data_IF_793660019496
#
_entry.id   IF_793660019496
#
_cell.length_a   1.000
_cell.length_b   1.000
_cell.length_c   1.000
_cell.angle_alpha   90.00
_cell.angle_beta   90.00
_cell.angle_gamma   90.00
#
_symmetry.space_group_name_H-M   'P 1'
#
loop_
_entity.id
_entity.type
_entity.pdbx_description
1 polymer ?
#
# COMPACT_ATOMS: atom_id res chain seq x y z
N UNK A 1 -9.63 -1.86 17.50
CA UNK A 1 -9.53 -3.05 16.59
C UNK A 1 -9.09 -2.58 14.98
N UNK A 2 -8.64 -0.86 14.66
CA UNK A 2 -8.32 -0.63 13.68
C UNK A 2 -6.64 -0.85 13.43
N UNK A 3 -5.74 -0.68 14.67
CA UNK A 3 -4.55 -1.04 15.18
C UNK A 3 -4.35 -2.36 14.27
N UNK A 4 -4.59 -3.31 14.26
CA UNK A 4 -4.17 -4.41 14.08
C UNK A 4 -4.32 -4.67 12.59
N UNK A 5 -5.16 -4.13 11.42
CA UNK A 5 -5.28 -4.23 10.25
C UNK A 5 -4.02 -3.82 9.66
N UNK A 6 -3.71 -2.11 10.12
CA UNK A 6 -2.30 -1.89 9.57
C UNK A 6 -1.16 -2.35 9.93
N UNK A 7 -1.27 -3.10 11.03
CA UNK A 7 0.21 -4.23 11.19
C UNK A 7 0.29 -5.13 10.12
N UNK A 8 -0.84 -5.44 9.48
CA UNK A 8 -0.92 -6.89 8.64
C UNK A 8 -0.53 -6.40 7.78
N UNK A 9 -1.27 -5.64 7.02
CA UNK A 9 -1.20 -4.52 5.92
C UNK A 9 0.31 -4.27 5.80
N UNK A 10 1.32 -3.89 6.01
CA UNK A 10 2.54 -3.57 6.38
C UNK A 10 3.74 -4.99 6.28
N UNK A 11 3.10 -6.06 7.50
CA UNK A 11 3.55 -7.00 7.11
C UNK A 11 3.60 -8.03 5.93
N UNK A 12 2.95 -7.37 5.09
CA UNK A 12 2.63 -8.13 2.93
C UNK A 12 3.88 -7.33 2.28
N UNK A 13 3.98 -5.84 2.64
CA UNK A 13 4.36 -5.23 2.00
C UNK A 13 6.15 -5.74 2.50
N UNK A 14 6.36 -5.65 3.33
CA UNK A 14 8.06 -5.39 3.79
C UNK A 14 8.04 -6.02 5.44
N UNK A 15 9.10 -6.58 5.27
CA UNK A 15 9.69 -7.26 6.79
C UNK A 15 9.72 -6.23 7.65
N UNK A 16 8.69 -5.76 9.00
CA UNK A 16 8.20 -5.02 9.66
C UNK A 16 9.12 -5.01 11.07
N UNK A 17 9.89 -6.34 11.35
CA UNK A 17 10.79 -6.81 12.66
C UNK A 17 12.32 -6.43 11.78
N UNK A 18 12.51 -6.56 10.53
CA UNK A 18 13.68 -5.58 10.44
C UNK A 18 14.10 -4.58 10.93
N UNK A 19 15.95 -4.72 11.13
CA UNK A 19 16.27 -3.71 11.69
C UNK A 19 16.33 -2.17 11.05
N UNK A 20 16.18 -1.15 11.30
CA UNK A 20 16.65 -0.24 10.67
C UNK A 20 18.03 -0.17 10.32
N UNK A 21 18.28 0.51 9.13
CA UNK A 21 19.06 0.44 8.51
C UNK A 21 19.56 2.74 7.90
N UNK A 22 20.66 3.14 8.03
CA UNK A 22 20.89 4.29 7.66
C UNK A 22 21.18 4.13 6.28
N UNK A 23 19.83 5.26 5.69
CA UNK A 23 19.63 5.59 4.20
C UNK A 23 20.82 6.96 3.91
N UNK A 24 21.32 7.26 2.93
CA UNK A 24 21.90 8.11 2.72
C UNK A 24 20.71 9.03 1.15
N UNK A 25 20.11 9.61 1.45
CA UNK A 25 19.13 10.59 0.62
C UNK A 25 19.49 12.14 0.22
N UNK A 26 19.39 12.35 -0.88
CA UNK A 26 19.33 14.06 -1.61
C UNK A 26 17.98 14.12 -1.63
N UNK A 27 17.86 15.62 -0.50
CA UNK A 27 16.68 16.38 -0.59
C UNK A 27 16.79 17.66 -0.57
N UNK A 28 15.84 18.32 -0.84
CA UNK A 28 15.74 19.64 -0.80
C UNK A 28 16.20 20.47 0.17
N UNK A 29 17.96 21.46 0.41
CA UNK A 29 18.33 21.40 1.46
C UNK A 29 17.05 22.94 2.26
N UNK A 30 16.41 23.69 1.70
CA UNK A 30 14.75 24.20 2.19
C UNK A 30 13.77 23.71 2.93
N UNK A 31 13.76 22.40 2.18
CA UNK A 31 12.82 22.00 2.99
C UNK A 31 13.20 21.10 4.20
N UNK A 32 14.46 20.93 4.16
CA UNK A 32 14.88 19.78 5.47
C UNK A 32 15.00 20.99 6.56
N UNK A 33 15.18 22.57 6.12
CA UNK A 33 15.78 23.65 7.34
C UNK A 33 14.08 23.64 7.65
N UNK A 34 12.92 23.52 6.56
CA UNK A 34 11.60 24.25 7.47
C UNK A 34 11.03 22.56 7.97
N UNK A 35 11.19 21.83 7.84
CA UNK A 35 10.84 20.36 8.67
C UNK A 35 11.10 20.26 9.91
N UNK A 36 12.70 20.54 10.07
CA UNK A 36 13.37 21.10 11.13
C UNK A 36 13.00 21.86 12.07
N UNK A 37 12.87 23.12 11.34
CA UNK A 37 12.04 24.23 12.39
C UNK A 37 10.79 24.07 12.80
N UNK A 38 9.83 22.90 12.14
CA UNK A 38 8.46 22.62 12.64
C UNK A 38 8.43 21.10 13.16
N UNK A 39 9.75 20.81 13.99
CA UNK A 39 9.97 19.56 14.88
C UNK A 39 9.56 18.70 13.81
N UNK A 40 9.25 18.50 12.55
CA UNK A 40 9.15 17.07 12.12
C UNK A 40 10.18 16.02 11.85
N UNK A 41 9.64 14.76 12.64
CA UNK A 41 10.57 13.91 12.33
C UNK A 41 11.11 12.89 11.11
N UNK A 42 11.91 13.28 10.44
CA UNK A 42 12.49 13.22 9.00
C UNK A 42 12.42 11.72 8.61
N UNK A 43 12.91 11.21 10.27
CA UNK A 43 13.24 9.37 9.91
C UNK A 43 11.25 8.92 9.78
N UNK A 44 10.81 9.14 10.68
CA UNK A 44 9.70 8.54 10.28
C UNK A 44 8.38 9.02 9.47
N UNK A 45 8.84 10.29 8.67
CA UNK A 45 8.24 10.97 7.83
C UNK A 45 8.76 10.29 6.22
N UNK A 46 9.95 9.46 6.47
CA UNK A 46 10.71 9.22 5.46
C UNK A 46 10.35 7.57 5.18
N UNK A 47 9.94 7.31 6.28
CA UNK A 47 9.67 5.32 6.38
C UNK A 47 7.87 5.56 6.08
N UNK A 48 7.20 6.38 6.51
CA UNK A 48 6.12 6.29 6.29
C UNK A 48 5.58 6.75 5.06
N UNK A 49 6.47 7.85 4.22
CA UNK A 49 6.39 7.97 2.38
C UNK A 49 6.56 7.03 1.56
N UNK A 50 7.95 6.13 2.06
CA UNK A 50 8.07 4.71 1.32
C UNK A 50 7.42 3.83 1.65
N UNK A 51 6.94 3.66 2.88
CA UNK A 51 5.53 2.18 3.10
C UNK A 51 4.36 2.99 2.04
N UNK A 52 3.68 4.03 1.80
CA UNK A 52 2.45 4.39 0.70
C UNK A 52 3.33 4.34 -0.73
N UNK A 53 4.29 4.50 -1.05
CA UNK A 53 5.26 4.61 -2.26
C UNK A 53 5.11 2.85 -2.47
N UNK A 54 5.68 1.97 -1.77
CA UNK A 54 5.95 0.94 -1.83
C UNK A 54 4.54 0.22 -2.10
N UNK A 55 3.72 0.52 -1.37
CA UNK A 55 1.98 -0.29 -1.24
C UNK A 55 1.69 -0.02 -2.62
N UNK A 56 1.76 1.23 -3.09
CA UNK A 56 0.90 1.27 -4.21
C UNK A 56 1.83 1.03 -5.45
N UNK A 57 3.08 0.51 -5.76
CA UNK A 57 3.74 0.24 -6.46
C UNK A 57 3.67 -1.02 -6.97
N UNK A 58 3.47 -1.88 -5.51
CA UNK A 58 3.45 -3.68 -5.62
C UNK A 58 1.64 -3.71 -6.21
N UNK A 59 0.92 -2.86 -5.58
CA UNK A 59 -0.47 -2.93 -6.20
C UNK A 59 -0.77 -2.70 -7.63
N UNK A 60 0.03 -1.50 -8.31
CA UNK A 60 -0.28 -1.66 -9.64
C UNK A 60 0.29 -2.52 -10.63
N UNK A 61 1.90 -3.14 -9.54
CA UNK A 61 2.09 -4.53 -10.20
C UNK A 61 1.76 -6.08 -10.23
N UNK A 62 0.88 -5.90 -9.30
CA UNK A 62 0.09 -7.09 -8.94
C UNK A 62 -1.69 -7.14 -9.47
N UNK A 63 -1.81 -6.13 -9.94
CA UNK A 63 -3.19 -5.47 -11.06
C UNK A 63 -3.11 -5.72 -12.36
N UNK A 64 -1.47 -5.25 -12.18
CA UNK A 64 -0.77 -5.90 -13.94
C UNK A 64 -0.88 -6.98 -14.25
N UNK A 65 -0.06 -7.51 -13.69
CA UNK A 65 0.12 -9.46 -13.66
C UNK A 65 -1.08 -10.23 -13.56
N UNK A 66 -1.87 -9.87 -13.01
CA UNK A 66 -3.62 -10.55 -12.29
C UNK A 66 -4.70 -10.08 -13.75
N UNK A 67 -4.17 -9.39 -14.17
CA UNK A 67 -5.05 -8.11 -14.93
C UNK A 67 -6.21 -9.50 -16.03
N UNK A 68 -5.42 -10.76 -16.54
CA UNK A 68 -6.15 -11.81 -17.37
C UNK A 68 -7.19 -12.75 -16.44
N UNK A 69 -6.60 -12.77 -15.02
CA UNK A 69 -7.14 -13.66 -14.24
C UNK A 69 -8.85 -13.10 -14.08
N UNK A 70 -8.42 -11.61 -13.51
CA UNK A 70 -9.54 -10.59 -13.26
C UNK A 70 -10.89 -10.42 -14.60
N UNK A 71 -10.00 -10.60 -15.59
CA UNK A 71 -11.35 -10.24 -16.89
C UNK A 71 -11.63 -11.32 -16.99
N UNK A 72 -10.73 -12.63 -16.99
CA UNK A 72 -11.80 -13.91 -16.77
C UNK A 72 -12.67 -14.56 -15.70
N UNK A 73 -12.32 -14.03 -14.79
CA UNK A 73 -13.18 -14.22 -13.28
C UNK A 73 -14.74 -12.78 -14.09
N UNK A 74 -14.06 -11.74 -14.10
CA UNK A 74 -15.52 -10.82 -15.02
C UNK A 74 -15.99 -11.16 -15.86
N UNK A 75 -15.75 -11.81 -16.90
CA UNK A 75 -16.74 -12.41 -17.41
C UNK A 75 -17.30 -13.68 -17.20
N UNK A 76 -16.83 -14.66 -16.74
CA UNK A 76 -17.67 -15.84 -16.05
C UNK A 76 -18.83 -14.92 -15.23
N UNK A 77 -18.67 -13.99 -14.56
CA UNK A 77 -19.89 -13.39 -13.86
C UNK A 77 -20.47 -12.85 -14.31
N UNK A 78 -20.30 -12.05 -15.68
CA UNK A 78 -20.91 -11.61 -16.44
C UNK A 78 -22.10 -12.70 -16.81
N UNK A 79 -21.00 -14.00 -17.33
CA UNK A 79 -22.27 -14.70 -18.24
C UNK A 79 -23.06 -15.40 -17.32
N UNK A 80 -22.08 -16.25 -15.84
CA UNK A 80 -22.83 -17.09 -14.93
C UNK A 80 -23.89 -16.28 -13.91
N UNK A 81 -23.60 -14.95 -13.42
CA UNK A 81 -23.77 -14.24 -12.54
C UNK A 81 -23.47 -14.73 -11.57
N UNK A 82 -23.72 -13.97 -10.51
CA UNK A 82 -22.50 -13.72 -9.09
C UNK A 82 -23.46 -14.66 -8.37
N UNK A 83 -23.12 -15.75 -7.42
CA UNK A 83 -23.75 -16.40 -6.07
C UNK A 83 -24.43 -15.91 -5.58
N UNK A 84 -24.08 -14.13 -4.73
CA UNK A 84 -24.87 -13.25 -3.98
C UNK A 84 -26.49 -12.44 -4.92
N UNK A 85 -26.27 -12.83 -6.35
CA UNK A 85 -27.48 -12.80 -7.19
C UNK A 85 -28.69 -13.53 -7.08
N UNK A 86 -28.63 -14.50 -6.63
CA UNK A 86 -29.64 -15.56 -6.05
C UNK A 86 -29.77 -15.39 -4.52
N UNK A 87 -29.52 -14.41 -3.74
CA UNK A 87 -29.68 -14.35 -2.56
C UNK A 87 -30.12 -12.51 -2.18
N UNK A 88 -30.25 -11.64 -3.26
CA UNK A 88 -30.62 -10.30 -3.19
C UNK A 88 -32.29 -10.64 -2.75
N UNK A 89 -32.47 -10.48 -1.88
CA UNK A 89 -33.92 -9.58 -1.72
C UNK A 89 -34.58 -7.90 -2.13
N UNK A 90 -34.90 -7.80 -2.83
CA UNK A 90 -35.52 -6.66 -2.81
C UNK A 90 -36.40 -6.16 -2.09
#
# INVERSE_FOLDING_TARGET
MRMKHEARERSVLYDVEAGKRPANVTVNADLLRRARELDINLSQTLEEALVHAVAERARQRWLSENRDAIDAYNRQVEESGCFADSLRRF
#
